data_IF_341410092867
#
_entry.id   IF_341410092867
#
_cell.length_a   1.000
_cell.length_b   1.000
_cell.length_c   1.000
_cell.angle_alpha   90.00
_cell.angle_beta   90.00
_cell.angle_gamma   90.00
#
_symmetry.space_group_name_H-M   'P 1'
#
loop_
_entity.id
_entity.type
_entity.pdbx_description
1 polymer ?
#
# COMPACT_ATOMS: atom_id res chain seq x y z
N UNK A 1 17.13 10.22 9.24
CA UNK A 1 16.23 10.92 8.31
C UNK A 1 14.96 10.36 6.97
N UNK A 2 13.74 10.87 7.44
CA UNK A 2 13.19 10.72 6.18
C UNK A 2 12.87 10.64 4.59
N UNK A 3 13.09 9.56 3.67
CA UNK A 3 12.86 9.83 2.97
C UNK A 3 11.52 10.36 1.94
N UNK A 4 11.22 11.59 1.66
CA UNK A 4 10.14 11.73 1.36
C UNK A 4 9.51 11.79 -0.46
N UNK A 5 8.99 11.06 -1.10
CA UNK A 5 8.98 11.39 -2.53
C UNK A 5 7.17 11.29 -2.96
N UNK A 6 6.84 11.96 -4.15
CA UNK A 6 5.61 12.79 -4.38
C UNK A 6 5.37 12.00 -5.89
N UNK A 7 4.56 11.31 -5.82
CA UNK A 7 3.77 10.45 -7.46
C UNK A 7 2.61 10.60 -7.35
N UNK A 8 2.29 11.51 -8.75
CA UNK A 8 0.96 11.74 -8.26
C UNK A 8 0.33 12.30 -7.40
N UNK A 9 -1.04 11.69 -6.92
CA UNK A 9 -1.97 11.95 -5.70
C UNK A 9 -1.60 11.36 -4.68
N UNK A 10 0.05 10.79 -4.54
CA UNK A 10 0.62 9.98 -3.06
C UNK A 10 1.72 10.97 -3.13
N UNK A 11 1.98 10.96 -1.35
CA UNK A 11 3.06 11.59 -1.12
C UNK A 11 3.66 10.31 -0.24
N UNK A 12 4.66 9.99 -0.42
CA UNK A 12 5.07 8.79 0.83
C UNK A 12 6.29 9.17 1.45
N UNK A 13 6.30 8.90 2.96
CA UNK A 13 7.04 8.94 3.42
C UNK A 13 7.79 7.58 4.09
N UNK A 14 8.70 7.35 3.86
CA UNK A 14 9.34 5.98 4.13
C UNK A 14 10.64 6.78 5.53
N UNK A 15 10.76 5.69 6.35
CA UNK A 15 11.44 5.77 7.74
C UNK A 15 11.61 4.38 8.22
N UNK A 16 12.66 4.36 8.97
CA UNK A 16 13.18 3.10 9.59
C UNK A 16 12.83 1.81 8.73
N UNK A 17 11.24 0.98 8.90
CA UNK A 17 11.06 0.13 8.51
C UNK A 17 9.65 -0.02 8.12
N UNK A 18 8.96 1.36 7.76
CA UNK A 18 8.21 1.77 7.25
C UNK A 18 7.83 2.68 6.25
N UNK A 19 6.91 2.17 5.82
CA UNK A 19 6.32 3.60 4.64
C UNK A 19 5.10 4.42 4.94
N UNK A 20 4.75 5.64 5.41
CA UNK A 20 3.70 6.13 5.30
C UNK A 20 2.83 6.65 3.69
N UNK A 21 1.99 6.55 3.39
CA UNK A 21 1.37 6.51 2.42
C UNK A 21 0.29 8.06 2.81
N UNK A 22 -0.12 8.75 1.75
CA UNK A 22 -0.91 9.59 1.92
C UNK A 22 -1.31 9.98 0.64
N UNK A 23 -2.69 9.94 0.70
CA UNK A 23 -3.53 10.40 -0.59
C UNK A 23 -4.25 11.76 -0.54
N UNK A 24 -3.76 12.62 -1.70
CA UNK A 24 -4.59 14.53 -1.86
C UNK A 24 -5.59 14.39 -1.26
N UNK A 25 -6.62 13.09 -1.57
CA UNK A 25 -8.16 13.14 -1.40
C UNK A 25 -7.91 12.54 -0.42
N UNK A 26 -7.70 13.38 0.96
CA UNK A 26 -7.88 12.65 1.88
C UNK A 26 -9.30 12.87 2.71
N UNK A 27 -9.88 12.08 3.00
CA UNK A 27 -11.24 11.94 3.54
C UNK A 27 -12.86 12.02 2.64
N UNK A 28 -12.32 12.20 1.41
CA UNK A 28 -13.42 11.77 0.31
C UNK A 28 -14.00 10.35 0.30
N UNK A 29 -14.83 10.04 -0.57
CA UNK A 29 -15.27 8.59 -0.91
C UNK A 29 -14.23 7.95 -1.47
N UNK A 30 -13.58 8.49 -2.86
CA UNK A 30 -12.38 7.46 -3.14
C UNK A 30 -11.14 7.08 -2.28
N UNK A 31 -10.89 8.10 -1.07
CA UNK A 31 -10.07 7.81 -0.02
C UNK A 31 -9.42 6.07 0.02
N UNK A 32 -8.59 6.41 0.43
CA UNK A 32 -7.88 4.80 0.73
C UNK A 32 -9.07 4.03 1.65
N UNK A 33 -9.41 2.79 1.62
CA UNK A 33 -9.73 2.02 2.91
C UNK A 33 -9.06 0.96 3.91
N UNK A 34 -8.67 1.16 4.72
CA UNK A 34 -8.23 0.25 5.77
C UNK A 34 -8.80 -0.15 6.83
N UNK A 35 -8.56 -1.54 6.77
CA UNK A 35 -9.14 -2.34 7.98
C UNK A 35 -7.71 -2.82 8.56
N UNK A 36 -7.46 -1.58 9.59
CA UNK A 36 -6.15 -2.08 10.48
C UNK A 36 -5.52 -3.47 10.81
N UNK A 37 -4.39 -3.58 10.31
CA UNK A 37 -4.02 -5.45 10.39
C UNK A 37 -4.47 -6.26 9.44
N UNK A 38 -5.55 -6.24 8.66
CA UNK A 38 -6.44 -7.04 7.99
C UNK A 38 -6.72 -6.57 6.12
N UNK A 39 -6.50 -5.55 6.06
CA UNK A 39 -6.69 -4.99 4.63
C UNK A 39 -6.65 -3.94 4.13
N UNK A 40 -6.54 -3.46 2.64
CA UNK A 40 -6.55 -2.39 2.36
C UNK A 40 -7.63 -2.42 0.78
N UNK A 41 -7.92 -1.33 1.02
CA UNK A 41 -8.84 -1.24 -0.38
C UNK A 41 -8.73 0.17 -1.20
N UNK A 42 -8.33 0.23 -2.31
CA UNK A 42 -7.88 1.28 -3.01
C UNK A 42 -9.02 1.47 -4.65
N UNK A 43 -9.32 3.07 -4.87
CA UNK A 43 -10.07 2.96 -5.85
C UNK A 43 -9.61 2.40 -6.84
N UNK A 44 -10.06 1.40 -7.93
CA UNK A 44 -9.67 0.98 -9.39
C UNK A 44 -8.45 2.09 -9.64
N UNK A 45 -9.60 3.18 -10.00
CA UNK A 45 -8.61 4.84 -10.73
C UNK A 45 -7.36 5.23 -10.47
N UNK A 46 -7.30 4.56 -8.72
CA UNK A 46 -6.00 5.15 -8.43
C UNK A 46 -4.60 4.10 -7.97
N UNK A 47 -5.16 2.76 -8.96
CA UNK A 47 -4.32 1.80 -8.66
C UNK A 47 -2.56 2.01 -9.90
N UNK A 48 -2.99 2.69 -10.78
CA UNK A 48 -2.02 2.64 -11.74
C UNK A 48 -1.13 3.86 -11.06
N UNK A 49 -1.71 5.16 -10.43
CA UNK A 49 -0.99 5.84 -9.64
C UNK A 49 0.25 5.10 -8.30
N UNK A 50 -0.83 4.10 -7.45
CA UNK A 50 -0.39 3.54 -6.57
C UNK A 50 1.13 2.78 -6.75
N UNK A 51 1.05 1.72 -8.06
CA UNK A 51 1.62 0.96 -8.84
C UNK A 51 2.87 1.95 -8.67
N UNK A 52 2.96 3.26 -10.04
CA UNK A 52 4.17 4.17 -9.68
C UNK A 52 4.24 4.26 -8.45
N UNK A 53 3.63 5.12 -7.41
CA UNK A 53 4.40 5.28 -5.91
C UNK A 53 5.21 3.93 -5.24
N UNK A 54 4.72 3.01 -5.39
CA UNK A 54 5.32 1.38 -4.89
C UNK A 54 7.03 1.15 -5.56
N UNK A 55 6.83 1.87 -7.01
CA UNK A 55 7.79 1.89 -7.85
C UNK A 55 8.91 2.80 -7.49
N UNK A 56 8.84 3.84 -7.13
CA UNK A 56 9.85 4.87 -6.96
C UNK A 56 10.22 4.48 -5.05
N UNK A 57 8.98 3.72 -4.09
CA UNK A 57 9.82 3.49 -2.90
C UNK A 57 10.44 2.44 -2.90
N UNK A 58 10.08 1.26 -3.96
CA UNK A 58 11.08 0.13 -3.88
C UNK A 58 12.39 0.59 -4.42
N UNK A 59 13.00 1.67 -5.09
CA UNK A 59 14.11 2.35 -5.75
C UNK A 59 15.44 2.59 -4.56
N UNK A 60 14.64 3.37 -3.48
CA UNK A 60 14.94 3.66 -2.31
C UNK A 60 16.18 3.06 -1.51
N UNK A 61 17.25 3.32 -0.96
CA UNK A 61 18.24 2.52 -0.05
C UNK A 61 17.53 2.02 1.18
N UNK A 62 16.38 3.11 1.93
CA UNK A 62 16.06 2.48 2.88
C UNK A 62 14.97 1.38 2.84
N UNK A 63 14.50 0.87 1.99
CA UNK A 63 13.36 0.12 1.57
C UNK A 63 14.72 -1.45 1.64
N UNK A 64 15.79 -1.11 0.81
CA UNK A 64 16.52 -2.47 0.82
C UNK A 64 17.60 -2.63 2.12
N UNK A 65 17.71 -1.69 3.33
CA UNK A 65 18.13 -1.34 4.13
C UNK A 65 17.20 -2.37 5.35
N UNK A 66 16.05 -2.04 5.24
CA UNK A 66 14.98 -2.52 5.99
C UNK A 66 14.66 -4.22 5.37
N UNK A 67 15.13 -4.52 4.19
CA UNK A 67 15.14 -5.89 3.59
C UNK A 67 16.05 -6.86 4.34
N UNK A 68 17.33 -6.41 4.01
CA UNK A 68 18.29 -6.72 5.05
C UNK A 68 18.45 -7.28 5.87
N UNK A 69 18.13 -6.50 7.03
CA UNK A 69 17.68 -6.79 8.61
C UNK A 69 16.75 -7.29 8.86
N UNK A 70 15.28 -7.64 7.73
CA UNK A 70 14.25 -9.20 8.32
C UNK A 70 14.91 -10.47 7.95
N UNK A 71 14.57 -10.93 9.14
CA UNK A 71 14.98 -12.45 9.00
C UNK A 71 13.88 -13.70 8.41
N UNK A 72 12.91 -12.97 8.07
CA UNK A 72 11.88 -13.52 7.10
C UNK A 72 12.07 -13.44 5.81
N UNK A 73 12.71 -13.90 4.93
CA UNK A 73 12.78 -14.12 3.65
C UNK A 73 11.16 -13.51 2.77
N UNK A 74 10.41 -13.99 3.10
CA UNK A 74 8.93 -14.58 2.55
C UNK A 74 8.05 -13.13 2.80
N UNK A 75 8.39 -12.49 3.58
CA UNK A 75 8.12 -11.28 3.96
C UNK A 75 7.42 -10.49 2.89
N UNK A 76 8.49 -10.11 1.56
CA UNK A 76 8.41 -9.39 0.71
C UNK A 76 7.82 -10.22 -0.77
N UNK A 77 6.83 -11.22 -0.44
CA UNK A 77 6.11 -12.41 -1.24
C UNK A 77 4.57 -11.75 -1.49
N UNK A 78 4.50 -12.40 -2.55
CA UNK A 78 3.37 -11.78 -3.37
C UNK A 78 1.80 -12.33 -2.33
N UNK A 79 2.49 -13.86 -2.19
CA UNK A 79 1.53 -14.58 -1.00
C UNK A 79 0.77 -13.78 0.26
N UNK A 80 2.15 -12.70 0.85
CA UNK A 80 1.50 -11.97 1.81
C UNK A 80 0.26 -11.37 1.70
N UNK A 81 0.13 -10.74 0.64
CA UNK A 81 -1.23 -10.19 0.07
C UNK A 81 -2.06 -11.20 -0.35
N UNK A 82 -3.77 -11.23 -0.46
CA UNK A 82 -4.69 -12.28 -0.71
C UNK A 82 -4.51 -11.48 -2.57
N UNK A 83 -4.84 -12.58 -3.12
CA UNK A 83 -5.40 -11.72 -4.83
C UNK A 83 -6.49 -10.18 -4.70
N UNK A 84 -6.12 -9.37 -5.21
CA UNK A 84 -6.95 -8.79 -5.58
C UNK A 84 -8.45 -8.68 -6.02
N UNK A 85 -9.30 -8.43 -5.23
CA UNK A 85 -10.57 -8.58 -5.32
C UNK A 85 -11.50 -7.22 -5.99
N UNK A 86 -11.76 -7.00 -7.56
CA UNK A 86 -13.12 -5.81 -7.78
C UNK A 86 -14.22 -5.76 -7.11
N UNK A 87 -14.71 -4.79 -6.71
CA UNK A 87 -15.61 -4.57 -6.54
C UNK A 87 -17.03 -3.99 -7.39
N UNK A 88 -17.85 -4.24 -8.24
CA UNK A 88 -18.52 -3.27 -9.06
C UNK A 88 -19.33 -2.25 -8.42
N UNK A 89 -19.74 -2.58 -7.60
CA UNK A 89 -20.86 -1.51 -6.53
C UNK A 89 -20.41 -0.67 -5.74
N UNK A 90 -18.94 -0.53 -5.67
CA UNK A 90 -18.09 0.43 -5.03
C UNK A 90 -16.85 1.21 -5.76
N UNK A 91 -16.96 -0.04 -6.51
CA UNK A 91 -15.14 0.50 -7.81
C UNK A 91 -14.03 0.56 -7.22
N UNK A 92 -13.83 -0.40 -5.78
CA UNK A 92 -12.64 -0.85 -5.07
C UNK A 92 -12.02 -1.97 -5.09
N UNK A 93 -10.90 -1.93 -5.33
CA UNK A 93 -10.01 -3.53 -5.08
C UNK A 93 -9.61 -3.44 -3.89
N UNK A 94 -9.99 -4.73 -3.34
CA UNK A 94 -9.64 -5.65 -1.86
C UNK A 94 -8.72 -6.27 -1.77
N UNK A 95 -7.50 -5.83 -1.28
CA UNK A 95 -6.48 -6.33 -0.81
C UNK A 95 -6.76 -7.32 0.48
N UNK A 96 -6.28 -8.02 1.05
CA UNK A 96 -5.86 -8.72 2.71
C UNK A 96 -4.53 -8.77 3.35
N UNK A 97 -3.92 -7.95 3.81
CA UNK A 97 -2.94 -7.92 4.26
C UNK A 97 -2.06 -6.79 5.36
N UNK A 98 -0.92 -6.61 5.27
CA UNK A 98 -0.37 -6.02 6.48
C UNK A 98 -0.33 -4.48 6.08
N UNK A 99 -1.60 -3.87 6.55
CA UNK A 99 -1.59 -2.45 6.61
C UNK A 99 -2.01 -1.69 8.08
N UNK A 100 -1.54 -0.59 8.15
CA UNK A 100 -2.03 0.06 9.35
C UNK A 100 -2.19 1.26 9.42
N UNK A 101 -3.45 1.90 10.24
CA UNK A 101 -3.88 3.16 10.73
C UNK A 101 -3.09 4.01 11.69
N UNK A 102 -3.36 5.10 12.01
CA UNK A 102 -2.96 5.60 13.71
C UNK A 102 -4.30 5.42 14.30
N UNK A 103 -5.28 5.53 13.66
CA UNK A 103 -6.55 4.83 14.50
C UNK A 103 -7.67 4.57 14.20
N UNK A 104 -7.04 2.82 14.54
CA UNK A 104 -7.43 1.27 13.95
C UNK A 104 -8.67 1.51 14.89
N UNK A 105 -9.57 1.01 13.91
CA UNK A 105 -11.09 0.57 13.85
C UNK A 105 -11.46 -0.52 13.30
N UNK A 106 -12.61 -1.55 13.61
CA UNK A 106 -12.96 -2.47 13.11
C UNK A 106 -13.57 -2.10 11.57
N UNK A 107 -13.56 -3.24 10.36
CA UNK A 107 -13.44 -3.19 9.06
C UNK A 107 -12.89 -2.14 8.12
N UNK A 108 -13.60 -1.66 6.96
CA UNK A 108 -12.73 -0.89 6.46
C UNK A 108 -13.27 0.62 6.34
N UNK A 109 -12.10 1.73 6.60
CA UNK A 109 -12.50 2.58 6.97
C UNK A 109 -11.69 3.83 6.22
N UNK A 110 -12.50 4.90 5.48
CA UNK A 110 -11.74 5.81 4.53
C UNK A 110 -10.84 6.05 5.23
N UNK A 111 -9.54 6.38 5.13
CA UNK A 111 -8.34 6.71 5.72
C UNK A 111 -7.52 7.77 4.92
N UNK A 112 -6.97 9.40 5.04
CA UNK A 112 -5.82 10.01 4.39
C UNK A 112 -5.09 8.88 4.60
N UNK A 113 -4.24 8.59 5.36
CA UNK A 113 -3.11 8.32 5.36
C UNK A 113 -2.93 6.64 6.46
N UNK A 114 -2.22 5.70 5.69
CA UNK A 114 -1.90 4.70 6.07
C UNK A 114 -0.56 4.05 5.73
N UNK A 115 0.38 3.06 6.85
CA UNK A 115 1.41 2.29 6.46
C UNK A 115 1.47 1.41 6.51
N UNK A 116 3.03 0.95 5.77
CA UNK A 116 2.78 -0.75 5.62
C UNK A 116 4.67 -0.84 5.65
N UNK A 117 4.91 -1.69 6.50
CA UNK A 117 6.64 -2.23 6.82
C UNK A 117 6.99 -2.16 5.35
N UNK A 118 7.78 -1.52 4.67
CA UNK A 118 8.51 -1.88 3.72
C UNK A 118 8.93 -3.24 3.39
N UNK A 119 9.35 -3.86 3.82
CA UNK A 119 9.17 -5.09 3.25
C UNK A 119 8.37 -6.03 2.76
N UNK A 120 6.99 -5.60 3.23
CA UNK A 120 5.71 -5.98 2.66
C UNK A 120 5.56 -5.47 1.31
N UNK A 121 6.07 -4.05 0.64
CA UNK A 121 5.87 -3.61 -0.14
C UNK A 121 5.87 -3.89 -1.78
N UNK A 122 6.83 -4.93 -1.90
CA UNK A 122 7.44 -5.59 -3.08
C UNK A 122 6.11 -6.95 -3.40
N UNK A 123 5.06 -7.45 -2.08
CA UNK A 123 4.29 -8.54 -2.63
C UNK A 123 3.49 -7.69 -3.02
N UNK A 124 2.98 -6.44 -2.40
CA UNK A 124 1.72 -5.79 -3.25
C UNK A 124 1.63 -5.05 -3.90
N UNK A 125 2.92 -4.64 -4.47
CA UNK A 125 3.10 -4.26 -6.13
C UNK A 125 3.10 -5.33 -7.07
N UNK A 126 3.76 -6.43 -6.32
CA UNK A 126 3.33 -7.77 -7.72
C UNK A 126 1.56 -7.77 -7.68
N UNK A 127 1.21 -8.38 -6.60
CA UNK A 127 -0.52 -8.14 -6.74
C UNK A 127 -1.49 -7.26 -7.50
N UNK A 128 -1.04 -5.95 -7.17
CA UNK A 128 -1.80 -4.59 -8.22
C UNK A 128 -1.36 -4.65 -9.30
N UNK A 129 0.24 -4.98 -9.96
CA UNK A 129 0.39 -5.14 -11.27
C UNK A 129 -0.09 -6.26 -12.08
N UNK A 130 -0.17 -7.17 -11.53
CA UNK A 130 -0.79 -8.85 -11.55
C UNK A 130 -2.63 -8.70 -12.67
N UNK A 131 -2.93 -7.70 -11.20
CA UNK A 131 -4.11 -7.47 -11.60
C UNK A 131 -4.25 -6.65 -12.84
N UNK A 132 -3.82 -5.22 -12.54
CA UNK A 132 -3.68 -4.87 -13.73
C UNK A 132 -3.67 -4.99 -15.45
N UNK A 133 -3.23 -6.22 -15.19
CA UNK A 133 -2.32 -7.10 -16.37
C UNK A 133 -3.59 -7.42 -16.88
N UNK A 134 -4.49 -8.34 -16.24
CA UNK A 134 -5.53 -8.50 -16.94
C UNK A 134 -6.57 -8.29 -16.92
N UNK A 135 -6.96 -6.65 -16.80
CA UNK A 135 -7.81 -5.84 -17.10
C UNK A 135 -7.50 -5.26 -18.72
#
# INVERSE_FOLDING_TARGET
>A
MPTITTVADWTITASGDAATFTHASAGGYWAPRVWSGRGLAIADADLPALDKALGEVLKLPVYWLARSRREDRAAGDAAVWSPPRYDPDDEFVYLTGPCRTDAPAPGYRSVSTFAIDLVHLRGLRIRIAAYRAQR
#
